data_IF_099368001117
#
_entry.id   IF_099368001117
#
_cell.length_a   1.000
_cell.length_b   1.000
_cell.length_c   1.000
_cell.angle_alpha   90.00
_cell.angle_beta   90.00
_cell.angle_gamma   90.00
#
_symmetry.space_group_name_H-M   'P 1'
#
loop_
_entity.id
_entity.type
_entity.pdbx_description
1 polymer ?
#
# COMPACT_ATOMS: atom_id res chain seq x y z
N UNK A 1 -12.57 4.65 -39.62
CA UNK A 1 -13.99 5.00 -40.07
C UNK A 1 -14.29 3.94 -38.46
N UNK A 2 -14.88 4.28 -37.16
CA UNK A 2 -15.40 5.57 -36.77
C UNK A 2 -14.61 5.31 -35.03
N UNK A 3 -13.92 6.95 -35.25
CA UNK A 3 -13.33 7.26 -33.80
C UNK A 3 -14.83 7.82 -33.14
N UNK A 4 -15.22 7.52 -32.26
CA UNK A 4 -16.13 8.18 -31.15
C UNK A 4 -15.91 7.86 -29.93
N UNK A 5 -14.95 8.44 -28.72
CA UNK A 5 -15.13 9.79 -27.83
C UNK A 5 -16.37 9.53 -27.23
N UNK A 6 -15.75 8.88 -25.72
CA UNK A 6 -16.48 9.55 -24.70
C UNK A 6 -15.25 9.55 -23.51
N UNK A 7 -14.97 10.60 -23.60
CA UNK A 7 -13.48 11.16 -22.27
C UNK A 7 -15.08 11.61 -21.75
N UNK A 8 -14.65 11.52 -20.55
CA UNK A 8 -15.76 12.80 -19.05
C UNK A 8 -14.72 11.90 -18.29
N UNK A 9 -13.78 12.73 -17.45
CA UNK A 9 -13.89 14.32 -17.59
C UNK A 9 -14.04 14.51 -16.14
N UNK A 10 -13.19 13.64 -15.42
CA UNK A 10 -13.20 13.96 -13.90
C UNK A 10 -12.51 15.37 -13.50
N UNK A 11 -13.71 16.59 -13.58
CA UNK A 11 -13.09 17.86 -12.97
C UNK A 11 -12.82 18.05 -11.48
N UNK A 12 -11.81 18.18 -11.84
CA UNK A 12 -10.65 18.90 -10.40
C UNK A 12 -11.55 20.24 -9.86
N UNK A 13 -11.61 20.19 -8.71
CA UNK A 13 -12.16 21.42 -8.13
C UNK A 13 -14.04 21.63 -8.01
N UNK A 14 -15.00 20.84 -6.95
CA UNK A 14 -15.98 22.09 -6.51
C UNK A 14 -16.40 21.63 -5.21
N UNK A 15 -15.33 20.91 -4.46
CA UNK A 15 -15.82 20.43 -2.76
C UNK A 15 -16.42 22.40 -2.82
N UNK A 16 -17.31 22.12 -2.77
CA UNK A 16 -19.09 23.04 -1.91
C UNK A 16 -18.29 23.27 -0.67
N UNK A 17 -18.27 24.69 -0.45
CA UNK A 17 -17.42 25.11 0.44
C UNK A 17 -18.93 25.31 1.52
N UNK A 18 -19.66 23.81 2.00
CA UNK A 18 -20.58 24.17 2.26
C UNK A 18 -20.08 24.59 4.08
N UNK A 19 -21.09 25.88 3.99
CA UNK A 19 -21.61 26.91 5.21
C UNK A 19 -20.82 26.29 6.67
N UNK A 20 -20.16 26.69 7.37
CA UNK A 20 -19.83 26.20 8.32
C UNK A 20 -20.93 26.85 9.78
N UNK A 21 -21.65 27.42 9.24
CA UNK A 21 -22.74 27.96 10.31
C UNK A 21 -23.51 26.62 10.23
N UNK A 22 -23.68 25.40 10.00
CA UNK A 22 -24.64 24.40 10.17
C UNK A 22 -23.91 23.07 10.69
N UNK A 23 -22.43 22.69 10.87
CA UNK A 23 -21.94 21.84 11.10
C UNK A 23 -22.35 21.19 12.90
N UNK A 24 -22.66 20.50 13.09
CA UNK A 24 -22.58 19.80 14.46
C UNK A 24 -21.53 19.76 15.23
N UNK A 25 -21.50 19.83 16.55
CA UNK A 25 -19.98 19.45 17.28
C UNK A 25 -19.22 17.99 16.83
N UNK A 26 -20.19 17.26 17.12
CA UNK A 26 -19.96 15.70 16.39
C UNK A 26 -18.73 16.05 14.91
N UNK A 27 -19.26 17.00 13.96
CA UNK A 27 -18.91 16.82 12.88
C UNK A 27 -17.67 17.81 12.43
N UNK A 28 -17.55 18.85 13.73
CA UNK A 28 -16.54 19.62 13.83
C UNK A 28 -15.21 18.51 14.36
N UNK A 29 -15.81 17.88 15.27
CA UNK A 29 -14.58 16.64 15.74
C UNK A 29 -14.15 16.33 15.15
N UNK A 30 -14.81 15.27 14.40
CA UNK A 30 -14.52 14.56 13.26
C UNK A 30 -13.20 14.90 12.10
N UNK A 31 -13.73 16.41 11.77
CA UNK A 31 -12.61 17.25 10.53
C UNK A 31 -11.54 17.26 11.31
N UNK A 32 -11.19 17.80 12.39
CA UNK A 32 -10.00 18.18 13.34
C UNK A 32 -9.36 17.05 13.55
N UNK A 33 -10.43 15.68 13.78
CA UNK A 33 -9.45 14.20 13.80
C UNK A 33 -8.72 13.84 12.40
N UNK A 34 -9.40 13.96 11.67
CA UNK A 34 -8.94 13.58 9.89
C UNK A 34 -7.53 14.54 9.82
N UNK A 35 -7.76 15.53 10.17
CA UNK A 35 -6.86 17.11 9.85
C UNK A 35 -5.25 16.98 10.77
N UNK A 36 -5.89 16.59 12.01
CA UNK A 36 -4.71 15.26 13.08
C UNK A 36 -4.26 14.29 11.97
N UNK A 37 -5.27 13.35 12.08
CA UNK A 37 -4.51 12.59 11.03
C UNK A 37 -3.42 12.24 9.95
N UNK A 38 -4.19 13.27 8.92
CA UNK A 38 -3.56 13.07 7.68
C UNK A 38 -1.83 14.06 7.91
N UNK A 39 -1.98 14.86 8.78
CA UNK A 39 -0.96 15.69 8.95
C UNK A 39 0.12 14.95 9.81
N UNK A 40 -0.27 14.17 10.91
CA UNK A 40 0.34 12.81 11.44
C UNK A 40 0.89 11.61 10.08
N UNK A 41 0.08 11.13 9.39
CA UNK A 41 0.54 9.92 8.37
C UNK A 41 1.68 11.21 7.51
N UNK A 42 1.82 12.25 7.22
CA UNK A 42 2.75 13.19 6.18
C UNK A 42 4.28 13.01 7.11
N UNK A 43 4.27 13.45 8.86
CA UNK A 43 4.96 13.21 9.10
C UNK A 43 5.73 11.73 9.41
N UNK A 44 4.94 11.14 9.89
CA UNK A 44 5.68 10.02 10.11
C UNK A 44 5.86 9.07 8.76
N UNK A 45 5.26 9.22 7.93
CA UNK A 45 6.03 9.07 6.28
C UNK A 45 7.29 9.39 5.56
N UNK A 46 7.47 10.82 6.19
CA UNK A 46 9.15 11.22 6.09
C UNK A 46 9.54 11.43 7.43
N UNK A 47 9.63 10.95 8.52
CA UNK A 47 10.46 10.94 9.38
C UNK A 47 10.67 9.92 10.38
N UNK A 48 9.47 8.55 9.95
CA UNK A 48 9.04 7.45 11.03
C UNK A 48 8.74 7.83 12.46
N UNK A 49 8.34 6.68 13.09
CA UNK A 49 7.33 6.96 14.40
C UNK A 49 8.56 7.75 15.47
N UNK A 50 9.70 7.37 15.17
CA UNK A 50 11.13 8.12 16.61
C UNK A 50 11.07 9.56 16.25
N UNK A 51 10.96 9.82 15.07
CA UNK A 51 11.27 11.18 14.69
C UNK A 51 9.96 12.57 14.47
N UNK A 52 8.92 11.89 15.05
CA UNK A 52 7.71 12.66 14.92
C UNK A 52 7.28 13.25 16.40
N UNK A 53 6.91 14.44 17.21
CA UNK A 53 6.21 14.45 18.20
C UNK A 53 5.06 14.45 18.21
N UNK A 54 3.90 14.72 19.02
CA UNK A 54 2.25 15.56 19.24
C UNK A 54 2.69 16.86 18.98
N UNK A 55 3.76 17.58 19.40
CA UNK A 55 4.02 18.84 19.17
C UNK A 55 4.34 19.26 17.48
N UNK A 56 4.99 18.44 16.95
CA UNK A 56 5.40 19.02 15.48
C UNK A 56 4.19 18.31 14.80
N UNK A 57 3.09 17.65 14.90
CA UNK A 57 1.79 17.04 14.04
C UNK A 57 0.60 18.52 14.47
N UNK A 58 0.85 19.03 15.96
CA UNK A 58 -0.11 20.38 16.22
C UNK A 58 0.61 21.42 15.49
N UNK A 59 1.79 21.18 15.27
CA UNK A 59 2.26 22.64 14.56
C UNK A 59 1.93 22.28 13.13
N UNK A 60 2.10 21.29 12.73
CA UNK A 60 1.79 21.24 11.39
C UNK A 60 0.06 21.56 10.92
N UNK A 61 -0.58 21.30 11.69
CA UNK A 61 -2.19 21.42 11.42
C UNK A 61 -2.02 23.05 11.83
N UNK A 62 -1.62 23.54 12.28
CA UNK A 62 -1.70 25.30 12.91
C UNK A 62 -2.40 25.52 13.87
N UNK A 63 -2.64 24.61 15.11
CA UNK A 63 -3.38 24.32 16.06
C UNK A 63 -2.35 24.31 17.49
N UNK A 64 -3.06 25.00 18.50
CA UNK A 64 -2.28 24.58 20.01
C UNK A 64 -1.82 23.09 20.26
N UNK A 65 -0.70 22.61 20.64
CA UNK A 65 -0.40 21.09 21.15
C UNK A 65 -1.46 21.08 22.16
N UNK A 66 -2.05 21.47 23.12
CA UNK A 66 -3.39 21.10 23.88
C UNK A 66 -4.13 20.59 23.19
N UNK A 67 -4.61 20.69 21.75
CA UNK A 67 -5.74 20.84 21.11
C UNK A 67 -5.60 18.96 20.15
N UNK A 68 -4.17 18.94 20.06
CA UNK A 68 -3.74 17.17 19.51
C UNK A 68 -3.85 16.37 21.36
N UNK A 69 -3.59 16.68 21.53
CA UNK A 69 -3.13 16.10 23.31
C UNK A 69 -4.51 15.64 24.03
N UNK A 70 -5.82 16.76 23.22
CA UNK A 70 -7.06 15.98 23.85
C UNK A 70 -7.82 14.74 22.81
N UNK A 71 -7.43 14.84 21.61
CA UNK A 71 -7.54 14.12 20.87
C UNK A 71 -6.77 12.32 20.92
N UNK A 72 -5.81 13.01 21.36
CA UNK A 72 -4.24 11.69 21.02
C UNK A 72 -3.28 12.03 22.82
N UNK A 73 -3.16 11.51 23.27
CA UNK A 73 -2.18 11.20 24.45
C UNK A 73 -1.48 10.59 24.33
N UNK A 74 -1.10 9.94 23.43
CA UNK A 74 0.09 9.00 23.29
C UNK A 74 0.11 9.17 21.76
N UNK A 75 1.49 9.16 21.70
CA UNK A 75 1.94 9.22 19.76
C UNK A 75 2.00 7.93 19.44
N UNK A 76 2.27 6.40 19.97
CA UNK A 76 2.23 5.06 19.57
C UNK A 76 0.64 4.79 19.52
N UNK A 77 -0.33 5.52 19.89
CA UNK A 77 -1.63 5.19 19.45
C UNK A 77 -2.32 6.37 18.22
N UNK A 78 -1.36 7.45 18.69
CA UNK A 78 -1.82 8.33 17.20
C UNK A 78 -1.28 7.47 16.27
N UNK A 79 0.02 6.74 15.84
CA UNK A 79 0.47 6.13 15.07
C UNK A 79 -0.44 4.73 14.37
N UNK A 80 -0.71 4.24 15.76
CA UNK A 80 -1.46 2.78 15.20
C UNK A 80 -2.87 3.25 14.77
N UNK A 81 -3.68 4.15 15.12
CA UNK A 81 -4.58 4.89 14.27
C UNK A 81 -3.79 5.22 12.68
N UNK A 82 -3.18 6.25 12.45
CA UNK A 82 -2.68 6.39 11.29
C UNK A 82 -2.40 5.32 10.46
N UNK A 83 -1.87 4.24 10.62
CA UNK A 83 -1.54 3.09 9.93
C UNK A 83 -2.47 2.17 9.66
N UNK A 84 -3.36 2.01 10.85
CA UNK A 84 -5.01 0.88 10.68
C UNK A 84 -6.06 1.24 9.83
N UNK A 85 -6.04 2.59 9.76
CA UNK A 85 -7.31 3.76 9.36
C UNK A 85 -6.61 3.18 7.54
N UNK A 86 -5.62 3.23 6.71
CA UNK A 86 -5.46 2.55 5.70
C UNK A 86 -4.76 1.62 5.49
N UNK A 87 -4.38 0.60 6.22
CA UNK A 87 -4.01 -0.77 6.46
C UNK A 87 -5.49 -1.74 6.08
N UNK A 88 -6.58 -1.02 6.77
CA UNK A 88 -7.95 -1.67 6.65
C UNK A 88 -8.25 -1.58 4.97
N UNK A 89 -8.26 -0.52 4.81
CA UNK A 89 -8.86 -0.28 3.21
C UNK A 89 -8.14 -0.88 2.31
N UNK A 90 -6.69 -0.69 2.50
CA UNK A 90 -5.88 -1.99 1.19
C UNK A 90 -6.22 -3.45 1.38
N UNK A 91 -6.33 -4.03 2.67
CA UNK A 91 -6.26 -5.42 2.90
C UNK A 91 -7.94 -5.35 2.41
N UNK A 92 -9.37 -4.90 2.50
CA UNK A 92 -10.01 -5.13 1.86
C UNK A 92 -10.38 -4.87 0.62
N UNK A 93 -9.84 -4.03 0.05
CA UNK A 93 -9.60 -4.09 -1.44
C UNK A 93 -8.78 -5.02 -2.12
N UNK A 94 -7.51 -5.54 -1.55
CA UNK A 94 -7.20 -6.80 -1.96
C UNK A 94 -7.71 -7.97 -1.73
N UNK A 95 -8.38 -8.53 -0.51
CA UNK A 95 -9.63 -9.30 -0.76
C UNK A 95 -10.29 -9.49 -1.83
N UNK A 96 -11.00 -8.32 -1.94
CA UNK A 96 -12.06 -8.04 -2.72
C UNK A 96 -11.84 -8.47 -4.23
N UNK A 97 -10.49 -7.73 -4.44
CA UNK A 97 -9.67 -8.62 -5.78
C UNK A 97 -9.18 -9.73 -6.05
N UNK A 98 -8.77 -10.43 -5.02
CA UNK A 98 -8.36 -12.20 -5.11
C UNK A 98 -9.73 -12.84 -5.16
N UNK A 99 -11.11 -11.93 -4.72
CA UNK A 99 -12.31 -12.95 -4.73
C UNK A 99 -12.77 -12.70 -6.01
N UNK A 100 -12.20 -11.54 -6.85
CA UNK A 100 -13.29 -11.56 -8.22
C UNK A 100 -12.09 -12.27 -8.94
N UNK A 101 -10.52 -12.17 -8.71
CA UNK A 101 -9.62 -13.25 -9.77
C UNK A 101 -9.63 -14.52 -9.46
N UNK A 102 -9.95 -15.11 -8.74
CA UNK A 102 -10.68 -16.36 -8.15
C UNK A 102 -11.82 -17.18 -9.44
N UNK A 103 -12.61 -15.94 -9.23
CA UNK A 103 -14.40 -16.46 -9.56
C UNK A 103 -14.14 -16.40 -11.66
N UNK A 104 -13.22 -15.89 -11.53
CA UNK A 104 -12.83 -15.69 -13.12
C UNK A 104 -11.63 -16.54 -13.85
N UNK A 105 -10.85 -16.96 -13.10
CA UNK A 105 -10.03 -18.28 -13.58
C UNK A 105 -10.53 -19.18 -13.85
N UNK A 106 -11.69 -19.84 -13.21
CA UNK A 106 -12.28 -20.88 -12.98
C UNK A 106 -11.55 -22.10 -13.07
N UNK A 107 -10.99 -21.95 -11.58
CA UNK A 107 -10.21 -22.92 -11.05
C UNK A 107 -8.61 -23.24 -11.60
N UNK A 108 -7.85 -22.53 -12.59
CA UNK A 108 -7.26 -22.29 -13.20
C UNK A 108 -5.96 -20.89 -12.65
N UNK A 109 -5.99 -20.18 -11.59
CA UNK A 109 -4.84 -19.32 -11.61
C UNK A 109 -3.76 -19.82 -12.30
N UNK A 110 -2.71 -17.98 -12.02
CA UNK A 110 -1.54 -18.06 -12.70
C UNK A 110 -0.65 -17.14 -11.91
N UNK A 111 0.31 -17.47 -11.72
CA UNK A 111 1.51 -16.73 -11.15
C UNK A 111 1.15 -15.51 -11.41
N UNK A 112 1.10 -14.83 -12.71
CA UNK A 112 1.47 -14.06 -12.80
C UNK A 112 0.19 -12.82 -12.55
N UNK A 113 -1.26 -13.80 -12.93
CA UNK A 113 -2.58 -13.34 -12.21
C UNK A 113 -2.26 -13.02 -11.31
N UNK A 114 -2.62 -13.78 -10.66
CA UNK A 114 -2.27 -13.46 -8.67
C UNK A 114 -1.55 -12.44 -8.70
N UNK A 115 -0.10 -12.39 -8.63
CA UNK A 115 0.71 -11.27 -8.04
C UNK A 115 -0.04 -10.32 -8.87
N UNK A 116 -0.35 -10.11 -10.25
CA UNK A 116 -0.89 -8.91 -11.06
C UNK A 116 -1.76 -8.41 -10.10
N UNK A 117 -2.95 -9.17 -9.84
CA UNK A 117 -3.99 -8.70 -9.06
C UNK A 117 -3.92 -8.18 -7.49
N UNK A 118 -2.88 -8.51 -6.99
CA UNK A 118 -2.29 -8.20 -5.98
C UNK A 118 -1.80 -6.71 -5.57
N UNK A 119 -0.84 -6.65 -6.86
CA UNK A 119 0.30 -5.64 -6.86
C UNK A 119 -0.73 -4.51 -7.12
N UNK A 120 -1.23 -3.96 -8.81
CA UNK A 120 -1.88 -3.70 -8.97
C UNK A 120 -3.03 -2.75 -8.50
N UNK A 121 -3.53 -3.95 -7.37
CA UNK A 121 -4.70 -3.10 -6.75
C UNK A 121 -3.85 -2.16 -5.44
N UNK A 122 -3.40 -2.30 -5.31
CA UNK A 122 -2.45 -1.34 -4.55
C UNK A 122 -1.41 -0.11 -5.14
N UNK A 123 -1.23 -0.07 -6.79
CA UNK A 123 -0.04 0.35 -6.80
C UNK A 123 -1.23 1.30 -7.40
N UNK A 124 -2.50 1.03 -8.43
CA UNK A 124 -3.87 2.14 -8.51
C UNK A 124 -4.12 2.64 -7.48
N UNK A 125 -4.48 2.20 -5.99
CA UNK A 125 -4.72 2.97 -5.16
C UNK A 125 -3.33 4.17 -4.81
N UNK A 126 -2.58 4.38 -5.08
CA UNK A 126 -1.34 4.87 -5.00
C UNK A 126 -1.20 6.14 -6.21
N UNK A 127 -1.56 5.42 -6.93
CA UNK A 127 -1.24 6.57 -8.34
C UNK A 127 -2.75 7.28 -8.42
N UNK A 128 -4.30 6.70 -7.76
CA UNK A 128 -5.44 7.53 -8.00
C UNK A 128 -5.81 8.64 -7.26
N UNK A 129 -5.50 7.87 -5.19
CA UNK A 129 -5.36 8.56 -4.15
C UNK A 129 -4.49 9.56 -4.07
N UNK A 130 -3.66 10.10 -5.07
CA UNK A 130 -2.97 11.33 -4.55
C UNK A 130 -1.94 11.19 -3.55
N UNK A 131 -1.19 12.49 -2.89
CA UNK A 131 -0.36 12.39 -2.34
C UNK A 131 -0.21 11.64 -0.81
N UNK A 132 -1.79 12.05 -0.19
CA UNK A 132 -1.69 10.98 1.28
C UNK A 132 -1.82 9.52 1.07
N UNK A 133 -2.16 9.04 -0.06
CA UNK A 133 -2.23 7.81 -0.06
C UNK A 133 -0.58 6.95 -0.57
N UNK A 134 0.20 8.07 -1.61
CA UNK A 134 1.60 7.94 -1.53
C UNK A 134 2.57 8.38 -0.24
N UNK A 135 2.44 8.86 0.59
CA UNK A 135 3.03 8.91 1.80
C UNK A 135 2.46 7.77 2.97
N UNK A 136 1.51 7.32 2.73
CA UNK A 136 0.94 6.02 3.34
C UNK A 136 1.76 5.12 2.98
N UNK A 137 2.01 5.16 0.99
CA UNK A 137 2.54 3.78 0.92
C UNK A 137 4.30 3.57 1.64
N UNK A 138 4.89 5.30 1.08
CA UNK A 138 6.00 4.99 2.17
C UNK A 138 6.22 5.05 3.46
N UNK A 139 4.84 5.39 4.59
CA UNK A 139 4.86 4.85 6.04
C UNK A 139 4.85 3.30 5.56
N UNK A 140 4.59 2.72 5.19
CA UNK A 140 4.22 0.84 5.01
C UNK A 140 5.72 0.25 4.90
N UNK A 141 5.91 0.86 3.93
CA UNK A 141 7.83 0.44 3.53
C UNK A 141 8.66 0.61 4.95
N UNK A 142 8.04 1.76 5.47
CA UNK A 142 9.20 1.73 7.32
C UNK A 142 8.80 0.53 7.93
N UNK A 143 7.44 0.66 8.30
CA UNK A 143 6.65 -0.29 9.29
C UNK A 143 7.26 -1.92 8.83
N UNK A 144 7.07 -2.21 7.48
CA UNK A 144 7.44 -3.35 7.11
C UNK A 144 8.86 -3.68 7.28
N UNK A 145 9.58 -2.97 6.77
CA UNK A 145 11.15 -3.12 7.17
C UNK A 145 11.50 -2.56 8.80
N UNK A 146 10.84 -2.48 9.61
CA UNK A 146 10.94 -2.26 10.91
C UNK A 146 10.93 -3.64 12.18
N UNK A 147 12.36 -4.50 12.38
CA UNK A 147 11.75 -5.31 13.41
C UNK A 147 10.77 -5.21 14.57
N UNK A 148 10.18 -6.51 15.10
CA UNK A 148 9.78 -6.80 16.43
C UNK A 148 8.40 -6.26 16.03
N UNK A 149 7.92 -4.93 16.69
CA UNK A 149 6.74 -4.02 16.57
C UNK A 149 6.06 -4.06 15.41
N UNK A 150 7.10 -3.54 13.99
CA UNK A 150 6.63 -3.07 12.80
C UNK A 150 5.96 -4.39 12.18
N UNK A 151 7.06 -5.83 12.46
CA UNK A 151 6.33 -6.87 11.67
C UNK A 151 5.31 -7.12 12.41
N UNK A 152 4.81 -7.10 13.89
CA UNK A 152 4.13 -7.22 14.74
C UNK A 152 2.39 -6.59 14.39
N UNK A 153 3.12 -5.56 13.70
CA UNK A 153 1.74 -4.54 12.88
C UNK A 153 1.53 -5.13 11.09
N UNK A 154 2.22 -5.56 10.73
CA UNK A 154 1.81 -6.09 9.26
C UNK A 154 1.38 -7.12 9.62
N UNK A 155 1.74 -7.97 10.38
CA UNK A 155 1.03 -9.72 10.84
C UNK A 155 -0.50 -9.18 11.05
N UNK A 156 -0.78 -8.58 11.83
CA UNK A 156 -2.12 -8.15 11.96
C UNK A 156 -2.68 -7.68 11.44
N UNK A 157 -2.71 -6.59 10.23
CA UNK A 157 -2.86 -6.06 9.08
C UNK A 157 -3.09 -6.43 7.67
N UNK A 158 -2.48 -7.26 7.67
CA UNK A 158 -2.22 -8.15 6.55
C UNK A 158 -1.80 -9.59 6.42
N UNK A 159 -1.46 -10.66 7.10
CA UNK A 159 -1.38 -11.77 6.91
C UNK A 159 -2.77 -11.95 6.12
N UNK A 160 -4.25 -12.21 6.89
CA UNK A 160 -5.25 -13.00 5.85
C UNK A 160 -5.13 -12.80 4.62
N UNK A 161 -4.38 -11.39 3.85
CA UNK A 161 -5.28 -11.32 2.50
C UNK A 161 -3.52 -11.82 1.87
N UNK A 162 -2.56 -12.25 2.94
CA UNK A 162 -1.11 -12.51 2.21
C UNK A 162 -1.11 -14.02 1.70
N UNK A 163 -1.84 -14.75 2.83
CA UNK A 163 -2.06 -16.10 2.92
C UNK A 163 -2.74 -16.48 2.05
N UNK A 164 -4.24 -15.61 1.58
CA UNK A 164 -5.01 -15.64 0.64
C UNK A 164 -3.75 -15.93 -0.85
N UNK A 165 -3.33 -14.93 -1.48
CA UNK A 165 -2.21 -14.70 -2.22
C UNK A 165 -1.57 -16.21 -2.01
N UNK A 166 -0.63 -16.52 -1.16
CA UNK A 166 0.10 -17.59 -1.15
C UNK A 166 -0.23 -18.66 -1.68
N UNK A 167 -1.82 -18.92 -1.15
CA UNK A 167 -2.86 -20.10 -1.21
C UNK A 167 -3.17 -20.06 -3.54
N UNK A 168 -3.06 -19.36 -3.52
CA UNK A 168 -3.81 -18.90 -5.03
C UNK A 168 -2.14 -19.20 -5.86
N UNK A 169 -1.07 -19.12 -5.09
CA UNK A 169 0.13 -19.38 -5.69
C UNK A 169 0.23 -20.56 -5.72
N UNK A 170 0.12 -21.56 -4.99
CA UNK A 170 0.57 -22.95 -4.69
C UNK A 170 -0.43 -23.66 -5.47
N UNK A 171 -1.91 -23.37 -5.88
CA UNK A 171 -3.03 -23.68 -6.73
C UNK A 171 -2.09 -23.38 -8.18
N UNK A 172 -1.66 -22.46 -8.24
CA UNK A 172 -0.52 -22.30 -9.74
C UNK A 172 0.16 -22.71 -10.08
N UNK A 173 1.22 -23.29 -9.03
CA UNK A 173 2.13 -24.15 -8.96
C UNK A 173 2.26 -25.22 -8.36
N UNK A 174 0.93 -26.89 -8.56
CA UNK A 174 0.85 -27.83 -7.63
C UNK A 174 1.96 -28.50 -7.17
N UNK A 175 3.15 -28.30 -8.30
CA UNK A 175 4.74 -29.40 -7.99
C UNK A 175 5.85 -28.33 -7.31
N UNK A 176 5.62 -26.89 -6.83
CA UNK A 176 6.51 -26.25 -6.06
C UNK A 176 6.27 -26.51 -4.58
N UNK A 177 7.64 -25.82 -4.23
CA UNK A 177 7.78 -26.73 -2.36
C UNK A 177 7.43 -25.35 -2.00
N UNK A 178 6.37 -25.42 -0.68
CA UNK A 178 5.72 -24.33 -0.05
C UNK A 178 7.24 -23.32 0.45
N UNK A 179 8.12 -23.78 0.88
CA UNK A 179 9.43 -22.80 0.97
C UNK A 179 9.79 -22.25 -0.02
N UNK A 180 10.00 -22.54 -1.12
CA UNK A 180 10.02 -21.90 -2.17
C UNK A 180 9.32 -20.61 -2.92
N UNK A 181 7.82 -21.23 -2.43
CA UNK A 181 6.48 -20.02 -2.48
C UNK A 181 6.72 -19.04 -1.55
N UNK A 182 7.23 -19.25 -0.03
CA UNK A 182 7.38 -18.26 0.78
C UNK A 182 8.33 -17.30 -0.17
N UNK A 183 9.66 -17.83 -0.40
CA UNK A 183 10.76 -17.19 -0.64
C UNK A 183 10.43 -16.22 -2.15
N UNK A 184 10.00 -16.51 -2.63
CA UNK A 184 9.41 -15.81 -3.75
C UNK A 184 8.13 -14.89 -3.32
N UNK A 185 7.93 -15.12 -2.50
CA UNK A 185 6.90 -13.87 -2.11
C UNK A 185 7.46 -13.21 -1.50
N UNK A 186 8.96 -13.51 -0.23
CA UNK A 186 9.58 -12.71 0.16
C UNK A 186 10.60 -11.46 -0.40
N UNK A 187 10.78 -11.66 -1.66
CA UNK A 187 11.15 -10.98 -3.32
C UNK A 187 10.45 -10.67 -3.49
N UNK A 188 9.05 -10.59 -3.68
CA UNK A 188 7.97 -9.80 -4.03
C UNK A 188 7.75 -8.90 -3.16
N UNK A 189 7.23 -9.07 -1.77
CA UNK A 189 7.29 -7.96 -1.43
C UNK A 189 8.63 -6.91 -0.55
N UNK A 190 9.87 -7.66 -0.90
CA UNK A 190 11.08 -6.50 -0.46
C UNK A 190 11.16 -5.60 -2.20
N UNK A 191 10.35 -6.17 -2.94
CA UNK A 191 11.00 -5.18 -4.64
C UNK A 191 9.31 -4.47 -3.86
N UNK A 192 8.39 -4.98 -3.62
CA UNK A 192 6.97 -3.82 -3.59
C UNK A 192 7.41 -2.58 -2.14
N UNK A 193 8.17 -2.87 -1.27
CA UNK A 193 8.58 -1.89 -0.21
C UNK A 193 9.32 -0.94 -0.75
N UNK A 194 10.27 -1.23 -1.59
CA UNK A 194 11.42 -0.41 -2.35
C UNK A 194 10.75 0.41 -2.98
N UNK A 195 9.86 -0.17 -3.96
CA UNK A 195 9.25 0.90 -4.64
C UNK A 195 8.44 2.08 -3.72
N UNK A 196 7.56 1.20 -3.01
CA UNK A 196 6.88 2.08 -2.10
C UNK A 196 7.42 3.20 -1.50
N UNK A 197 8.61 3.21 -0.87
CA UNK A 197 9.81 4.05 -0.16
C UNK A 197 9.70 5.17 -1.23
N UNK A 198 9.90 5.28 -2.27
CA UNK A 198 10.28 6.20 -3.14
C UNK A 198 11.56 6.76 -2.95
N UNK A 199 12.79 6.03 -2.58
CA UNK A 199 13.99 6.44 -2.02
C UNK A 199 14.83 7.20 -3.54
N UNK A 200 14.48 7.39 -4.32
CA UNK A 200 15.11 8.34 -5.50
C UNK A 200 16.69 7.36 -6.03
N UNK A 201 17.26 6.35 -5.21
CA UNK A 201 18.03 5.68 -6.05
C UNK A 201 18.13 5.34 -7.12
N UNK A 202 16.89 4.50 -8.12
CA UNK A 202 17.08 4.41 -9.40
C UNK A 202 17.12 5.76 -10.29
N UNK A 203 16.43 6.97 -9.67
CA UNK A 203 16.42 8.35 -10.31
C UNK A 203 18.00 8.48 -11.22
N UNK A 204 18.77 8.26 -9.69
CA UNK A 204 20.24 8.78 -9.80
C UNK A 204 20.35 7.50 -10.45
N UNK A 205 20.55 6.12 -10.41
CA UNK A 205 21.28 5.12 -11.37
C UNK A 205 20.72 5.04 -12.61
N UNK A 206 19.96 5.69 -13.09
CA UNK A 206 19.15 5.85 -14.73
C UNK A 206 19.42 6.87 -15.60
N UNK A 207 20.49 7.83 -14.35
CA UNK A 207 19.77 9.59 -14.81
C UNK A 207 18.82 9.77 -15.28
N UNK A 208 18.12 10.02 -14.22
CA UNK A 208 16.65 9.90 -14.65
C UNK A 208 15.66 8.85 -15.73
N UNK A 209 16.02 7.95 -16.29
CA UNK A 209 15.40 7.06 -17.00
C UNK A 209 14.16 6.76 -16.55
N UNK A 210 14.58 6.08 -15.17
CA UNK A 210 12.92 5.61 -14.60
C UNK A 210 13.10 6.88 -12.95
N UNK A 211 11.73 6.76 -12.77
CA UNK A 211 11.45 7.35 -11.76
C UNK A 211 11.17 6.60 -10.48
N UNK A 212 11.38 6.74 -9.33
CA UNK A 212 11.16 5.58 -8.09
C UNK A 212 9.63 6.78 -8.17
N UNK A 213 9.04 7.06 -8.20
CA UNK A 213 7.47 7.63 -8.16
C UNK A 213 6.69 7.41 -9.05
N UNK A 214 7.28 7.03 -10.23
CA UNK A 214 6.48 6.26 -11.56
C UNK A 214 5.78 4.50 -11.44
N UNK A 215 4.48 4.50 -10.17
CA UNK A 215 4.18 3.60 -10.32
C UNK A 215 3.47 2.92 -11.63
N UNK A 216 2.92 3.62 -12.54
CA UNK A 216 2.57 3.10 -13.83
C UNK A 216 4.00 1.98 -14.46
N UNK A 217 5.45 2.81 -14.65
CA UNK A 217 5.90 2.14 -15.12
C UNK A 217 6.41 0.97 -14.41
N UNK A 218 6.48 0.82 -12.63
CA UNK A 218 6.54 -0.26 -12.01
C UNK A 218 5.34 -1.53 -12.07
N UNK A 219 3.96 -1.00 -12.10
CA UNK A 219 2.65 -1.79 -12.45
C UNK A 219 2.97 -2.50 -13.89
N UNK A 220 3.77 -1.88 -15.32
CA UNK A 220 4.09 -2.29 -16.12
C UNK A 220 5.13 -3.42 -16.44
N UNK A 221 5.60 -3.77 -15.22
CA UNK A 221 6.84 -5.10 -15.04
C UNK A 221 6.93 -5.83 -13.72
N UNK A 222 6.49 -5.50 -12.82
CA UNK A 222 6.54 -6.39 -11.70
C UNK A 222 6.45 -7.34 -11.52
N UNK A 223 5.33 -7.62 -12.14
CA UNK A 223 3.95 -8.95 -11.84
C UNK A 223 4.78 -10.37 -12.56
N UNK A 224 4.99 -9.71 -13.59
CA UNK A 224 5.53 -10.38 -14.97
C UNK A 224 7.29 -11.11 -14.56
N UNK A 225 8.06 -10.28 -14.06
CA UNK A 225 9.22 -10.26 -13.67
C UNK A 225 9.32 -10.85 -12.23
N UNK A 226 8.52 -11.20 -11.58
CA UNK A 226 8.46 -12.10 -10.37
C UNK A 226 7.61 -13.15 -10.42
N UNK A 227 6.91 -13.14 -11.35
CA UNK A 227 6.10 -14.37 -12.38
C UNK A 227 6.81 -15.76 -12.43
N UNK A 228 7.84 -14.62 -13.77
CA UNK A 228 8.97 -15.28 -13.81
C UNK A 228 10.19 -15.86 -12.99
N UNK A 229 10.70 -15.59 -11.83
CA UNK A 229 11.47 -15.82 -10.69
C UNK A 229 10.44 -16.89 -10.45
N UNK A 230 9.33 -16.87 -10.01
CA UNK A 230 8.62 -18.49 -9.12
C UNK A 230 8.91 -19.29 -10.10
N UNK A 231 8.71 -19.22 -11.21
CA UNK A 231 8.70 -20.22 -12.50
C UNK A 231 10.21 -21.13 -12.46
N UNK A 232 10.80 -19.48 -12.64
CA UNK A 232 12.58 -20.62 -12.61
C UNK A 232 13.07 -21.66 -11.12
N UNK A 233 12.73 -21.17 -9.73
CA UNK A 233 12.98 -21.55 -9.07
C UNK A 233 12.01 -22.51 -8.96
N UNK A 234 11.15 -23.27 -9.05
CA UNK A 234 10.20 -23.89 -8.49
C UNK A 234 10.54 -25.21 -9.98
N UNK A 235 11.16 -24.98 -11.54
CA UNK A 235 11.26 -25.74 -12.18
C UNK A 235 12.29 -26.17 -11.86
N UNK A 236 13.33 -25.50 -11.34
CA UNK A 236 14.88 -26.22 -11.04
C UNK A 236 14.61 -27.49 -10.70
N UNK A 237 14.31 -27.16 -9.26
CA UNK A 237 14.61 -28.08 -8.24
C UNK A 237 13.79 -29.08 -8.09
N UNK A 238 12.25 -29.16 -9.75
CA UNK A 238 11.71 -29.92 -9.53
C UNK A 238 12.80 -30.77 -10.50
N UNK A 239 13.42 -30.45 -11.13
CA UNK A 239 14.66 -31.28 -12.26
C UNK A 239 15.49 -31.29 -11.15
N UNK A 240 16.04 -31.18 -10.13
CA UNK A 240 16.99 -31.38 -9.31
C UNK A 240 16.38 -32.55 -8.44
N UNK A 241 15.24 -33.13 -8.18
CA UNK A 241 14.74 -34.09 -7.59
C UNK A 241 14.41 -35.33 -8.38
N UNK A 242 14.34 -34.86 -9.65
CA UNK A 242 14.01 -36.34 -10.97
C UNK A 242 15.23 -36.76 -11.09
#
# INVERSE_FOLDING_TARGET
MIVANIARGVTLSQTTKRSRKGQTKAERRAETTEQILDAAEYLFSQHGLYGVTLKDVAKRVGVHHTLVNYYFDDKDKLFDVVFARRAKVTSERRMNALDLYEKECDGKPTVEGALRTFLDTDLDLYIEGGEGWRNYAALSAQVANTPEWGAKMMDEHFDPVVLRLINILKQALPGCSDEDIYWGYHFVTGALMLTLARTGRIDKLSNGLCKSDDYAAVKARMSQFMAAGFKSICLERAAAKS
#
